data_IF_418545221231
#
_entry.id   IF_418545221231
#
_cell.length_a   1.000
_cell.length_b   1.000
_cell.length_c   1.000
_cell.angle_alpha   90.00
_cell.angle_beta   90.00
_cell.angle_gamma   90.00
#
_symmetry.space_group_name_H-M   'P 1'
#
loop_
_entity.id
_entity.type
_entity.pdbx_description
1 polymer ?
#
# COMPACT_ATOMS: atom_id res chain seq x y z
N UNK A 1 -60.02 -10.88 -35.63
CA UNK A 1 -59.93 -11.61 -34.51
C UNK A 1 -58.37 -12.71 -34.17
N UNK A 2 -58.06 -13.68 -34.90
CA UNK A 2 -57.05 -14.26 -35.18
C UNK A 2 -55.61 -13.18 -35.29
N UNK A 3 -55.89 -12.17 -36.13
CA UNK A 3 -54.56 -11.67 -36.80
C UNK A 3 -54.25 -10.50 -35.81
N UNK A 4 -54.81 -10.06 -35.18
CA UNK A 4 -54.48 -8.83 -34.06
C UNK A 4 -53.63 -9.64 -32.94
N UNK A 5 -53.78 -11.12 -32.80
CA UNK A 5 -53.58 -11.86 -31.71
C UNK A 5 -51.82 -12.28 -32.40
N UNK A 6 -51.89 -12.68 -33.10
CA UNK A 6 -50.63 -13.16 -34.18
C UNK A 6 -49.42 -11.65 -34.03
N UNK A 7 -49.79 -10.33 -34.36
CA UNK A 7 -49.26 -9.00 -34.11
C UNK A 7 -48.62 -8.95 -32.72
N UNK A 8 -49.40 -9.36 -31.87
CA UNK A 8 -49.14 -9.41 -30.62
C UNK A 8 -48.51 -10.04 -29.70
N UNK A 9 -48.03 -11.51 -30.22
CA UNK A 9 -47.72 -12.61 -29.93
C UNK A 9 -45.90 -12.22 -30.64
N UNK A 10 -45.72 -11.69 -32.13
CA UNK A 10 -44.56 -11.16 -32.73
C UNK A 10 -44.07 -10.14 -31.73
N UNK A 11 -44.61 -9.07 -31.40
CA UNK A 11 -43.94 -7.98 -30.70
C UNK A 11 -43.80 -8.37 -29.40
N UNK A 12 -44.06 -9.27 -28.77
CA UNK A 12 -43.80 -10.06 -27.35
C UNK A 12 -42.49 -10.42 -27.01
N UNK A 13 -42.44 -11.11 -28.13
CA UNK A 13 -41.21 -11.94 -28.68
C UNK A 13 -40.01 -11.18 -29.06
N UNK A 14 -40.39 -10.09 -29.83
CA UNK A 14 -39.36 -9.21 -30.18
C UNK A 14 -38.64 -8.53 -29.03
N UNK A 15 -39.47 -7.88 -28.03
CA UNK A 15 -39.57 -7.24 -26.56
C UNK A 15 -38.51 -8.18 -25.40
N UNK A 16 -38.72 -9.66 -25.62
CA UNK A 16 -37.92 -10.67 -24.86
C UNK A 16 -36.54 -10.81 -25.44
N UNK A 17 -36.28 -10.79 -27.09
CA UNK A 17 -35.28 -10.66 -27.75
C UNK A 17 -34.45 -9.53 -27.30
N UNK A 18 -35.02 -8.72 -27.22
CA UNK A 18 -34.67 -7.26 -27.11
C UNK A 18 -33.90 -7.62 -25.64
N UNK A 19 -34.28 -7.73 -24.67
CA UNK A 19 -33.98 -7.86 -23.26
C UNK A 19 -32.74 -8.66 -23.39
N UNK A 20 -32.95 -9.53 -23.66
CA UNK A 20 -32.00 -10.93 -23.74
C UNK A 20 -30.56 -10.23 -23.90
N UNK A 21 -30.76 -9.67 -25.48
CA UNK A 21 -29.40 -8.84 -26.23
C UNK A 21 -28.73 -8.00 -25.39
N UNK A 22 -29.76 -7.16 -24.54
CA UNK A 22 -28.76 -6.40 -23.37
C UNK A 22 -28.66 -7.43 -22.48
N UNK A 23 -29.04 -8.03 -21.77
CA UNK A 23 -28.59 -9.12 -20.63
C UNK A 23 -27.05 -9.38 -21.58
N UNK A 24 -27.14 -10.01 -22.76
CA UNK A 24 -26.12 -10.71 -23.21
C UNK A 24 -24.61 -9.25 -23.11
N UNK A 25 -25.04 -8.46 -23.41
CA UNK A 25 -24.13 -7.08 -23.46
C UNK A 25 -23.83 -6.84 -22.33
N UNK A 26 -24.74 -6.77 -21.31
CA UNK A 26 -24.25 -6.77 -20.10
C UNK A 26 -22.71 -7.52 -19.28
N UNK A 27 -23.27 -8.61 -19.41
CA UNK A 27 -22.04 -9.88 -19.21
C UNK A 27 -21.08 -9.93 -20.13
N UNK A 28 -21.23 -9.25 -21.56
CA UNK A 28 -19.89 -9.12 -22.41
C UNK A 28 -18.94 -8.00 -21.87
N UNK A 29 -19.72 -7.05 -21.42
CA UNK A 29 -18.79 -5.86 -20.78
C UNK A 29 -18.20 -5.76 -19.76
N UNK A 30 -18.59 -7.11 -18.74
CA UNK A 30 -17.93 -7.57 -17.41
C UNK A 30 -16.83 -8.14 -17.89
N UNK A 31 -16.29 -8.65 -18.64
CA UNK A 31 -15.30 -9.23 -18.96
C UNK A 31 -14.10 -8.25 -19.48
N UNK A 32 -13.96 -7.36 -19.11
CA UNK A 32 -12.77 -6.40 -19.09
C UNK A 32 -11.06 -7.45 -18.49
N UNK A 33 -10.40 -7.77 -19.72
CA UNK A 33 -9.44 -8.42 -19.05
C UNK A 33 -8.41 -7.24 -18.18
N UNK A 34 -8.33 -7.75 -17.18
CA UNK A 34 -7.73 -6.39 -16.29
C UNK A 34 -6.12 -6.90 -16.74
N UNK A 35 -5.64 -6.58 -16.78
CA UNK A 35 -3.77 -6.43 -17.81
C UNK A 35 -3.41 -6.81 -15.47
N UNK A 36 -2.74 -7.81 -15.74
CA UNK A 36 -2.07 -7.68 -14.35
C UNK A 36 -1.08 -6.95 -14.07
N UNK A 37 -1.53 -6.06 -12.91
CA UNK A 37 -0.56 -5.17 -12.08
C UNK A 37 0.70 -5.54 -11.38
N UNK A 38 1.90 -5.27 -11.62
CA UNK A 38 2.88 -4.94 -10.86
C UNK A 38 3.37 -3.92 -10.11
N UNK A 39 3.16 -3.84 -8.84
CA UNK A 39 3.99 -2.39 -8.02
C UNK A 39 4.82 -3.58 -7.41
N UNK A 40 6.18 -2.40 -7.41
CA UNK A 40 7.18 -2.73 -7.20
C UNK A 40 7.94 -1.47 -6.10
N UNK A 41 8.18 -1.84 -4.74
CA UNK A 41 8.34 -1.37 -3.64
C UNK A 41 10.21 -1.40 -3.40
N UNK A 42 10.73 -0.69 -3.29
CA UNK A 42 12.17 -0.79 -2.89
C UNK A 42 12.26 0.37 -1.27
N UNK A 43 12.82 -0.37 -0.54
CA UNK A 43 12.57 0.03 0.88
C UNK A 43 14.11 0.89 1.20
N UNK A 44 14.48 1.37 2.20
CA UNK A 44 15.30 1.72 2.99
C UNK A 44 16.01 2.81 2.29
N UNK A 45 15.31 3.57 1.53
CA UNK A 45 16.09 5.15 0.75
C UNK A 45 16.65 6.10 2.36
N UNK A 46 16.98 7.18 1.85
CA UNK A 46 17.51 8.02 3.10
C UNK A 46 18.71 8.18 3.58
N UNK A 47 19.65 6.53 3.19
CA UNK A 47 20.56 6.46 3.49
C UNK A 47 22.05 6.67 2.63
N UNK A 48 22.81 6.82 2.70
CA UNK A 48 24.01 6.64 1.68
C UNK A 48 24.44 5.42 1.33
N UNK A 49 23.50 4.57 0.62
CA UNK A 49 23.83 3.91 0.08
C UNK A 49 24.18 3.54 -1.36
N UNK A 50 25.59 2.50 -1.79
CA UNK A 50 25.61 2.66 -3.57
C UNK A 50 24.24 1.81 -4.24
N UNK A 51 23.93 2.31 -5.56
CA UNK A 51 23.19 1.67 -6.29
C UNK A 51 21.51 2.86 -6.03
N UNK A 52 21.35 3.64 -4.87
CA UNK A 52 20.46 4.24 -4.76
C UNK A 52 19.78 5.56 -6.55
N UNK A 53 21.55 5.71 -6.92
CA UNK A 53 21.29 6.71 -8.38
C UNK A 53 20.56 5.81 -9.52
N UNK A 54 21.31 4.57 -9.26
CA UNK A 54 20.73 3.39 -10.18
C UNK A 54 19.45 3.17 -10.26
N UNK A 55 19.33 2.75 -9.36
CA UNK A 55 17.71 2.74 -8.57
C UNK A 55 16.64 3.58 -8.80
N UNK A 56 16.93 4.94 -8.97
CA UNK A 56 15.86 5.88 -9.21
C UNK A 56 15.94 6.45 -10.66
N UNK A 57 17.32 6.00 -11.69
CA UNK A 57 17.19 6.26 -13.00
C UNK A 57 16.74 5.24 -13.66
N UNK A 58 16.17 4.10 -12.50
CA UNK A 58 14.98 2.84 -14.04
C UNK A 58 13.76 3.49 -14.76
N UNK A 59 13.81 2.79 -15.95
CA UNK A 59 12.58 3.22 -16.88
C UNK A 59 11.00 2.88 -16.13
N UNK A 60 11.18 2.22 -15.13
CA UNK A 60 9.65 1.82 -14.52
C UNK A 60 9.23 2.48 -13.58
N UNK A 61 8.24 2.78 -13.49
CA UNK A 61 7.91 3.60 -11.29
C UNK A 61 8.11 2.37 -10.85
N UNK A 62 8.52 2.86 -9.91
CA UNK A 62 8.97 2.30 -8.27
C UNK A 62 7.94 2.97 -7.57
N UNK A 63 7.45 2.24 -6.40
CA UNK A 63 7.36 3.06 -4.90
C UNK A 63 9.18 2.62 -4.46
N UNK A 64 9.33 4.46 -4.03
CA UNK A 64 9.95 4.37 -3.05
C UNK A 64 10.12 4.73 -1.78
N UNK A 65 10.44 4.11 -0.60
CA UNK A 65 10.12 3.96 0.85
C UNK A 65 11.16 4.02 1.71
N UNK A 66 10.93 5.96 2.54
CA UNK A 66 12.18 6.39 2.76
C UNK A 66 12.08 6.83 3.93
N UNK A 67 13.20 6.33 4.37
CA UNK A 67 13.12 6.28 6.30
C UNK A 67 13.26 7.50 6.77
N UNK A 68 12.72 8.03 7.61
CA UNK A 68 12.57 9.45 7.98
C UNK A 68 13.76 9.96 8.95
N UNK A 69 14.26 11.11 9.15
CA UNK A 69 15.59 11.46 9.86
C UNK A 69 16.70 11.45 9.45
N UNK A 70 16.92 10.87 8.43
CA UNK A 70 18.11 10.52 8.01
C UNK A 70 19.07 11.36 7.14
N UNK A 71 20.00 11.44 6.83
CA UNK A 71 20.55 12.45 5.89
C UNK A 71 20.44 12.72 4.60
N UNK A 72 19.94 11.49 4.12
CA UNK A 72 19.43 11.72 2.98
C UNK A 72 17.61 11.84 2.61
N UNK A 73 16.94 11.43 3.41
CA UNK A 73 15.84 11.36 3.70
C UNK A 73 14.77 12.29 2.56
N UNK A 74 15.56 13.47 2.88
CA UNK A 74 14.88 14.70 2.18
C UNK A 74 15.22 14.04 0.66
N UNK A 75 16.32 14.68 0.49
CA UNK A 75 16.79 14.28 -0.95
C UNK A 75 16.76 13.24 -2.09
N UNK A 76 16.39 12.07 -1.35
CA UNK A 76 16.66 10.67 -1.73
C UNK A 76 14.82 10.79 -2.43
N UNK A 77 13.86 11.63 -1.39
CA UNK A 77 12.51 11.81 -1.45
C UNK A 77 11.91 12.57 -2.80
N UNK A 78 12.41 14.03 -2.93
CA UNK A 78 12.41 14.41 -3.77
C UNK A 78 13.13 14.03 -5.11
N UNK A 79 14.40 13.87 -5.45
CA UNK A 79 14.88 13.17 -6.23
C UNK A 79 13.86 11.90 -6.74
N UNK A 80 13.34 10.57 -6.15
CA UNK A 80 12.30 10.06 -6.26
C UNK A 80 11.03 10.88 -6.66
N UNK A 81 10.57 11.54 -6.61
CA UNK A 81 9.25 12.48 -7.42
C UNK A 81 9.63 13.18 -8.43
N UNK A 82 10.93 14.05 -8.64
CA UNK A 82 11.14 14.43 -9.89
C UNK A 82 11.57 13.72 -10.66
N UNK A 83 11.50 12.01 -10.60
CA UNK A 83 11.61 11.23 -11.68
C UNK A 83 10.39 10.32 -11.75
N UNK A 84 9.56 10.82 -11.51
CA UNK A 84 8.75 9.47 -11.78
C UNK A 84 8.30 8.40 -10.59
N UNK A 85 8.68 8.64 -9.65
CA UNK A 85 8.36 7.84 -8.71
C UNK A 85 7.68 7.86 -7.75
N UNK A 86 6.87 6.77 -7.13
CA UNK A 86 6.09 7.40 -5.85
C UNK A 86 7.29 7.25 -4.44
N UNK A 87 6.60 8.06 -4.08
CA UNK A 87 7.03 8.32 -2.34
C UNK A 87 6.06 7.66 -1.17
N UNK A 88 6.75 6.79 -0.30
CA UNK A 88 6.11 6.63 0.66
C UNK A 88 7.13 6.61 2.22
N UNK A 89 6.58 6.71 3.23
CA UNK A 89 7.14 6.78 4.47
C UNK A 89 7.70 5.60 4.51
N UNK A 90 8.76 4.91 5.11
CA UNK A 90 9.25 4.02 5.50
C UNK A 90 9.18 3.98 6.76
N UNK A 91 8.47 3.31 7.85
CA UNK A 91 8.43 3.91 9.23
C UNK A 91 8.84 3.11 10.02
N UNK A 92 10.29 3.03 10.91
CA UNK A 92 10.77 2.22 11.57
C UNK A 92 9.51 2.07 12.70
N UNK A 93 9.82 0.87 12.80
CA UNK A 93 8.80 -0.07 14.05
C UNK A 93 9.51 -0.98 15.05
N UNK A 94 9.91 -1.14 16.15
CA UNK A 94 10.27 -2.42 16.65
C UNK A 94 10.37 -3.57 16.10
N UNK A 95 10.95 -4.81 16.33
CA UNK A 95 10.77 -5.90 16.33
C UNK A 95 10.09 -7.07 17.31
N UNK A 96 9.47 -8.25 17.14
CA UNK A 96 9.39 -9.25 17.90
C UNK A 96 10.85 -9.97 18.15
N UNK A 97 11.80 -9.80 19.79
CA UNK A 97 12.77 -9.86 19.83
C UNK A 97 13.71 -8.89 19.50
N UNK A 98 15.13 -8.75 20.28
CA UNK A 98 15.66 -7.71 20.28
C UNK A 98 16.79 -7.36 19.44
N UNK A 99 17.14 -6.35 18.76
CA UNK A 99 17.65 -6.04 17.54
C UNK A 99 18.32 -4.90 18.07
N UNK A 100 20.02 -4.77 17.37
CA UNK A 100 20.74 -3.26 17.92
C UNK A 100 19.60 -2.02 17.14
N UNK A 101 19.62 -0.98 18.37
CA UNK A 101 19.12 0.18 18.12
C UNK A 101 19.70 1.06 16.86
N UNK A 102 20.95 0.82 16.22
CA UNK A 102 21.36 1.17 15.02
C UNK A 102 20.58 0.97 14.34
N UNK A 103 19.54 -0.63 13.65
CA UNK A 103 19.18 -0.78 12.61
C UNK A 103 17.73 -0.13 12.36
N UNK A 104 17.06 0.75 13.36
CA UNK A 104 15.61 1.46 13.22
C UNK A 104 16.29 3.05 13.08
N UNK A 105 17.29 3.42 12.92
CA UNK A 105 17.49 4.86 12.74
C UNK A 105 16.74 5.70 13.94
N UNK A 106 16.97 6.57 13.30
CA UNK A 106 16.27 8.03 14.73
C UNK A 106 15.07 8.14 15.21
N UNK A 107 14.00 7.77 14.26
CA UNK A 107 12.66 7.67 14.47
C UNK A 107 12.03 6.14 14.93
N UNK A 108 11.78 5.76 15.68
CA UNK A 108 10.92 4.59 15.48
C UNK A 108 10.01 4.45 16.70
N UNK A 109 9.05 3.75 16.73
CA UNK A 109 8.20 3.30 17.48
C UNK A 109 7.98 1.81 17.70
N UNK A 110 8.38 2.25 19.76
CA UNK A 110 8.39 1.22 20.22
C UNK A 110 7.33 -0.02 20.65
N UNK A 111 7.24 -0.91 20.87
CA UNK A 111 6.52 -1.71 21.67
C UNK A 111 5.70 -0.90 22.84
N UNK A 112 6.66 -0.26 24.18
CA UNK A 112 5.82 0.12 24.66
C UNK A 112 5.65 1.29 25.01
N UNK A 113 5.35 1.96 23.57
CA UNK A 113 5.26 3.27 23.37
C UNK A 113 3.47 3.54 23.52
N UNK A 114 2.91 4.43 23.93
CA UNK A 114 1.56 4.99 24.47
C UNK A 114 0.98 5.59 22.76
N UNK A 115 -0.11 4.93 22.45
CA UNK A 115 -0.81 5.06 20.92
C UNK A 115 -0.67 7.02 20.70
N UNK A 116 -0.52 7.14 21.40
CA UNK A 116 -0.48 9.13 21.52
C UNK A 116 0.69 9.73 20.98
N UNK A 117 1.90 8.96 21.66
CA UNK A 117 2.88 9.12 20.89
C UNK A 117 3.38 8.31 19.67
N UNK A 118 2.71 7.15 19.21
CA UNK A 118 2.76 6.61 17.66
C UNK A 118 2.10 7.80 16.91
N UNK A 119 1.18 8.08 17.14
CA UNK A 119 0.45 8.93 16.33
C UNK A 119 1.13 10.47 15.87
N UNK A 120 1.47 11.22 17.26
CA UNK A 120 2.68 12.09 16.89
C UNK A 120 4.06 11.75 15.94
N UNK A 121 4.05 10.95 16.77
CA UNK A 121 5.94 10.11 15.75
C UNK A 121 5.16 10.33 14.08
N UNK A 122 3.79 9.33 13.74
CA UNK A 122 3.56 9.03 12.04
C UNK A 122 3.32 10.16 11.52
N UNK A 123 2.93 10.98 12.51
CA UNK A 123 2.30 12.66 11.55
C UNK A 123 3.57 12.99 11.15
N UNK A 124 4.72 13.61 12.44
CA UNK A 124 5.57 14.22 12.21
C UNK A 124 6.84 13.49 10.95
N UNK A 125 7.03 12.16 10.94
CA UNK A 125 7.39 11.89 9.76
C UNK A 125 6.86 11.73 8.88
N UNK A 126 5.21 12.11 8.58
CA UNK A 126 4.77 12.27 7.75
C UNK A 126 5.19 13.55 6.95
N UNK A 127 4.98 14.53 7.79
CA UNK A 127 5.32 16.08 7.06
C UNK A 127 6.67 15.89 6.99
N UNK A 128 7.44 15.66 7.67
CA UNK A 128 9.14 15.21 7.14
C UNK A 128 9.51 14.64 5.99
N UNK A 129 8.54 13.95 5.10
CA UNK A 129 8.78 13.24 4.25
C UNK A 129 8.07 14.09 2.83
N UNK A 130 8.70 14.93 1.90
CA UNK A 130 8.35 15.71 0.79
C UNK A 130 7.42 14.31 0.14
N UNK A 131 6.16 14.56 -0.33
CA UNK A 131 5.44 14.15 -1.18
C UNK A 131 5.38 12.50 -0.87
N UNK A 132 5.03 12.30 0.43
CA UNK A 132 4.57 11.08 1.22
C UNK A 132 3.04 10.55 0.71
N UNK A 133 2.71 9.81 -0.05
CA UNK A 133 1.61 9.11 -0.08
C UNK A 133 1.01 7.86 0.43
N UNK A 134 1.87 7.59 1.32
CA UNK A 134 1.56 5.89 2.36
C UNK A 134 2.52 5.82 2.83
N UNK A 135 2.23 4.70 4.07
CA UNK A 135 3.15 4.31 4.78
C UNK A 135 3.37 2.82 4.91
N UNK A 136 4.74 2.68 4.48
CA UNK A 136 5.00 1.65 5.17
C UNK A 136 6.04 0.74 6.60
N UNK A 137 6.05 -0.43 6.59
CA UNK A 137 6.65 -0.68 7.65
C UNK A 137 8.06 -1.13 7.32
N UNK A 138 9.06 -0.29 8.48
CA UNK A 138 10.54 -1.16 8.55
C UNK A 138 10.76 -1.87 9.76
N UNK A 139 11.12 -3.12 9.50
CA UNK A 139 11.11 -4.22 10.61
C UNK A 139 10.06 -4.49 10.63
N UNK A 140 9.53 -3.81 12.65
CA UNK A 140 8.42 -3.90 13.25
C UNK A 140 7.59 -5.59 13.25
N UNK A 141 7.95 -6.47 13.01
CA UNK A 141 7.58 -7.78 13.82
C UNK A 141 7.40 -7.59 14.94
N UNK A 142 7.44 -6.63 16.09
CA UNK A 142 7.08 -6.99 17.07
C UNK A 142 5.50 -6.11 17.29
N UNK A 143 5.49 -4.65 16.58
CA UNK A 143 4.48 -3.40 16.85
C UNK A 143 3.42 -4.08 16.23
N UNK A 144 3.70 -4.94 14.58
CA UNK A 144 2.50 -5.09 14.28
C UNK A 144 1.71 -6.27 14.37
N UNK A 145 2.21 -6.72 15.74
CA UNK A 145 1.35 -7.68 16.53
C UNK A 145 0.40 -6.57 17.48
N UNK A 146 0.99 -5.55 17.84
CA UNK A 146 -0.20 -4.86 18.43
C UNK A 146 -1.21 -4.01 18.51
N UNK A 147 -2.19 -4.93 18.49
CA UNK A 147 -3.47 -3.99 17.66
C UNK A 147 -3.67 -2.83 18.32
N UNK A 148 -3.38 -2.39 19.31
CA UNK A 148 -3.59 -0.57 19.98
C UNK A 148 -3.18 -0.27 19.27
N UNK A 149 -1.45 0.02 19.09
CA UNK A 149 -0.48 0.69 18.53
C UNK A 149 -0.89 0.90 16.86
N UNK A 150 -0.70 -0.38 16.46
CA UNK A 150 -1.37 -0.48 15.02
C UNK A 150 -3.11 0.44 14.46
N UNK A 151 -3.89 0.51 15.78
CA UNK A 151 -4.68 1.16 15.11
C UNK A 151 -4.84 2.96 15.09
N UNK A 152 -3.68 3.13 16.17
CA UNK A 152 -3.66 4.56 16.43
C UNK A 152 -2.57 4.89 14.83
N UNK A 153 -1.76 3.82 14.66
CA UNK A 153 -1.10 4.51 13.42
C UNK A 153 -1.51 4.58 12.12
N UNK A 154 -2.64 3.61 12.30
CA UNK A 154 -3.19 3.55 11.06
C UNK A 154 -4.30 4.54 10.89
N UNK A 155 -5.03 4.93 11.92
CA UNK A 155 -5.97 5.91 12.08
C UNK A 155 -5.47 7.68 11.63
N UNK A 156 -4.35 7.75 12.55
CA UNK A 156 -3.35 8.81 11.73
C UNK A 156 -2.73 9.02 10.49
N UNK A 157 -2.25 7.95 9.50
CA UNK A 157 -2.10 7.33 8.62
C UNK A 157 -3.33 8.15 7.18
N UNK A 158 -4.77 7.37 7.51
CA UNK A 158 -5.53 8.14 7.26
C UNK A 158 -5.89 9.01 7.60
N UNK A 159 -5.87 10.01 8.54
CA UNK A 159 -6.15 11.41 8.89
C UNK A 159 -5.25 12.16 8.23
N UNK A 160 -4.43 11.77 7.71
CA UNK A 160 -3.22 12.68 6.81
C UNK A 160 -3.76 11.96 5.59
N UNK A 161 -4.76 11.49 5.07
CA UNK A 161 -4.93 11.27 3.44
C UNK A 161 -3.86 9.95 3.11
N UNK A 162 -3.28 9.84 3.75
CA UNK A 162 -2.21 8.52 3.15
C UNK A 162 -2.72 7.17 2.97
N UNK A 163 -2.23 6.12 2.47
CA UNK A 163 -2.49 4.79 2.44
C UNK A 163 -1.39 3.98 3.44
N UNK A 164 -1.87 2.43 3.49
CA UNK A 164 -1.21 1.91 4.46
C UNK A 164 -0.32 1.16 3.92
N UNK A 165 0.55 0.13 3.40
CA UNK A 165 0.98 -1.05 3.11
C UNK A 165 1.66 -2.12 4.28
N UNK A 166 1.09 -3.21 4.41
CA UNK A 166 1.42 -3.78 5.35
C UNK A 166 2.84 -4.62 4.93
N UNK A 167 3.84 -4.26 5.32
CA UNK A 167 4.95 -5.25 4.34
C UNK A 167 5.32 -6.49 5.37
N UNK A 168 4.21 -7.22 5.88
CA UNK A 168 4.03 -8.83 6.60
C UNK A 168 5.60 -9.08 7.08
N UNK A 169 5.79 -7.94 7.96
CA UNK A 169 7.11 -8.33 8.78
C UNK A 169 6.71 -9.81 10.12
N UNK A 170 5.91 -10.15 9.86
CA UNK A 170 5.52 -10.97 10.76
C UNK A 170 4.28 -12.19 10.25
N UNK A 171 3.85 -13.03 10.36
CA UNK A 171 2.67 -14.24 9.76
C UNK A 171 1.48 -13.91 10.44
N UNK A 172 1.53 -13.08 11.73
CA UNK A 172 0.30 -13.03 12.38
C UNK A 172 0.04 -11.40 12.27
N UNK A 173 0.64 -10.97 11.85
CA UNK A 173 0.22 -9.23 11.58
C UNK A 173 -1.58 -9.31 12.04
N UNK A 174 -1.39 -7.90 12.92
CA UNK A 174 -2.75 -7.68 12.77
C UNK A 174 -3.14 -6.36 11.90
N UNK A 175 -2.16 -6.09 11.25
CA UNK A 175 -2.73 -4.61 9.83
C UNK A 175 -3.88 -5.23 9.13
N UNK A 176 -4.15 -6.19 8.71
CA UNK A 176 -5.54 -6.23 7.41
C UNK A 176 -6.22 -6.23 8.36
N UNK A 177 -6.98 -6.49 10.07
CA UNK A 177 -8.13 -6.58 10.72
C UNK A 177 -8.25 -5.60 11.55
N UNK A 178 -6.69 -4.25 11.48
CA UNK A 178 -7.30 -3.37 11.76
C UNK A 178 -7.94 -1.91 11.04
N UNK A 179 -7.23 -2.27 9.70
CA UNK A 179 -7.49 -1.24 8.41
C UNK A 179 -8.71 -1.40 8.02
N UNK A 180 -9.43 -2.81 8.17
CA UNK A 180 -10.85 -2.91 8.02
C UNK A 180 -11.75 -1.94 9.30
N UNK A 181 -11.00 -1.93 10.35
CA UNK A 181 -11.56 -1.76 11.45
C UNK A 181 -12.11 -0.19 11.51
N UNK A 182 -10.43 0.47 10.92
CA UNK A 182 -10.48 1.83 10.92
C UNK A 182 -10.41 2.55 9.46
N UNK A 183 -11.22 1.61 8.29
CA UNK A 183 -11.43 1.89 7.29
C UNK A 183 -10.51 2.77 6.73
N UNK A 184 -8.89 2.62 6.39
CA UNK A 184 -7.83 2.52 6.25
C UNK A 184 -7.73 2.27 4.93
N UNK A 185 -7.07 2.84 3.15
CA UNK A 185 -6.77 2.54 2.27
C UNK A 185 -5.58 2.02 2.70
N UNK A 186 -5.94 0.37 2.39
CA UNK A 186 -4.53 -0.52 2.94
C UNK A 186 -4.45 -1.47 1.72
N UNK A 187 -3.00 -1.54 1.39
CA UNK A 187 -2.74 -2.66 0.64
C UNK A 187 -1.56 -3.63 1.58
N UNK A 188 -1.10 -4.93 1.09
CA UNK A 188 -0.29 -5.92 1.94
C UNK A 188 0.36 -6.53 0.61
N UNK A 189 1.75 -6.59 1.09
CA UNK A 189 2.45 -7.11 0.49
C UNK A 189 2.12 -8.80 0.05
N UNK A 190 2.54 -9.32 -1.17
CA UNK A 190 2.56 -10.48 -1.47
C UNK A 190 3.65 -11.12 -1.54
N UNK A 191 4.83 -10.41 -2.29
CA UNK A 191 6.18 -11.47 -2.56
C UNK A 191 7.20 -10.46 -1.96
N UNK A 192 8.40 -11.13 -0.84
CA UNK A 192 9.35 -10.64 -0.81
C UNK A 192 10.68 -11.02 -1.52
N UNK A 193 11.14 -10.26 -2.42
CA UNK A 193 12.48 -10.53 -3.35
C UNK A 193 13.33 -11.48 -2.89
N UNK A 194 13.76 -10.72 -1.53
CA UNK A 194 15.32 -11.09 -0.81
C UNK A 194 14.92 -12.65 -0.85
N UNK A 195 13.49 -13.04 -0.37
CA UNK A 195 13.79 -14.15 0.59
C UNK A 195 13.55 -15.28 -0.69
N UNK A 196 13.23 -15.28 -1.68
CA UNK A 196 13.52 -15.76 -3.02
C UNK A 196 14.50 -16.37 -3.90
N UNK A 197 15.44 -15.75 -3.88
CA UNK A 197 16.96 -16.15 -4.50
C UNK A 197 17.75 -16.19 -3.71
N UNK A 198 18.52 -17.70 -3.92
CA UNK A 198 19.90 -17.46 -3.71
C UNK A 198 20.88 -16.66 -4.76
N UNK A 199 21.45 -15.73 -4.28
CA UNK A 199 22.10 -14.55 -4.56
C UNK A 199 22.95 -15.76 -5.30
N UNK A 200 23.38 -15.80 -6.48
CA UNK A 200 24.38 -16.74 -7.54
C UNK A 200 25.69 -15.98 -7.05
#
# INVERSE_FOLDING_TARGET
MKIAYRFSICFFILLLLANFLQVQKVFAEEKQEQTPMLAIVIDDFGQARAGVKEMLDTHCTLTCAVMPGLDYSVKDAETAHEKGHEVILHMPMEAYGKLPDSWYGPKVIRNYDKPEHAKELIKECIEATPHCVGVNIHIGSGVCLNKELMTAIMEEVRDNGKYFLDSKTHEKSVCTEVAAATNEDFVSRDFFLELTGNPG
#
